data_IF_472863469606
#
_entry.id   IF_472863469606
#
_cell.length_a   1.000
_cell.length_b   1.000
_cell.length_c   1.000
_cell.angle_alpha   90.00
_cell.angle_beta   90.00
_cell.angle_gamma   90.00
#
_symmetry.space_group_name_H-M   'P 1'
#
loop_
_entity.id
_entity.type
_entity.pdbx_description
1 polymer ?
#
# COMPACT_ATOMS: atom_id res chain seq x y z
N UNK A 1 -10.72 -15.86 -20.23
CA UNK A 1 -10.66 -16.96 -20.75
C UNK A 1 -8.80 -16.74 -21.33
N UNK A 2 -8.27 -17.34 -20.78
CA UNK A 2 -7.59 -18.32 -20.09
C UNK A 2 -6.18 -17.88 -19.78
N UNK A 3 -5.86 -18.20 -18.21
CA UNK A 3 -4.78 -18.39 -17.80
C UNK A 3 -4.70 -19.09 -16.18
N UNK A 4 -6.07 -20.08 -16.29
CA UNK A 4 -6.00 -21.17 -14.98
C UNK A 4 -5.05 -22.14 -15.81
N UNK A 5 -3.71 -22.65 -14.83
CA UNK A 5 -2.89 -23.10 -14.70
C UNK A 5 -3.13 -24.18 -13.52
N UNK A 6 -3.03 -25.22 -14.33
CA UNK A 6 -2.48 -26.44 -13.12
C UNK A 6 -2.05 -26.01 -11.53
N UNK A 7 -2.86 -26.40 -10.30
CA UNK A 7 -2.79 -25.54 -8.82
C UNK A 7 -1.34 -25.90 -8.30
N UNK A 8 -0.65 -26.86 -8.56
CA UNK A 8 0.66 -27.12 -8.57
C UNK A 8 1.29 -26.41 -9.01
N UNK A 9 1.31 -26.27 -10.33
CA UNK A 9 2.44 -24.76 -11.14
C UNK A 9 1.82 -23.39 -10.45
N UNK A 10 0.96 -23.18 -10.21
CA UNK A 10 0.58 -21.71 -9.56
C UNK A 10 0.95 -22.03 -8.66
N UNK A 11 1.01 -22.69 -7.40
CA UNK A 11 1.57 -22.79 -6.11
C UNK A 11 2.93 -22.74 -5.82
N UNK A 12 4.19 -23.51 -7.13
CA UNK A 12 5.47 -23.42 -7.84
C UNK A 12 5.81 -21.55 -8.32
N UNK A 13 5.65 -20.91 -8.79
CA UNK A 13 4.90 -20.05 -9.33
C UNK A 13 5.34 -19.03 -7.81
N UNK A 14 3.97 -19.26 -7.05
CA UNK A 14 3.59 -18.39 -6.03
C UNK A 14 4.66 -18.66 -5.10
N UNK A 15 5.53 -19.60 -4.68
CA UNK A 15 6.62 -19.93 -3.84
C UNK A 15 7.87 -19.57 -4.41
N UNK A 16 8.08 -19.51 -5.88
CA UNK A 16 9.66 -19.28 -6.15
C UNK A 16 9.65 -17.54 -6.65
N UNK A 17 8.32 -16.66 -5.95
CA UNK A 17 8.84 -15.55 -5.67
C UNK A 17 9.70 -14.77 -5.45
N UNK A 18 10.44 -14.38 -6.04
CA UNK A 18 11.69 -13.43 -6.00
C UNK A 18 11.43 -11.47 -6.67
N UNK A 19 10.98 -10.75 -5.56
CA UNK A 19 11.18 -9.29 -5.76
C UNK A 19 12.29 -8.94 -6.21
N UNK A 20 13.40 -9.00 -5.50
CA UNK A 20 14.74 -8.36 -5.51
C UNK A 20 14.71 -8.46 -6.96
N UNK A 21 14.64 -9.78 -8.06
CA UNK A 21 14.61 -10.01 -9.29
C UNK A 21 14.13 -9.55 -10.41
N UNK A 22 12.79 -8.90 -9.88
CA UNK A 22 11.85 -8.71 -10.60
C UNK A 22 12.47 -6.75 -11.28
N UNK A 23 12.38 -7.01 -12.83
CA UNK A 23 12.44 -5.92 -13.08
C UNK A 23 12.11 -4.56 -13.36
N UNK A 24 10.37 -4.57 -13.05
CA UNK A 24 9.30 -4.03 -12.58
C UNK A 24 9.27 -3.23 -11.33
N UNK A 25 8.65 -2.08 -11.42
CA UNK A 25 8.21 -1.39 -10.02
C UNK A 25 9.90 -0.95 -9.24
N UNK A 26 10.63 -0.76 -9.96
CA UNK A 26 12.16 -0.05 -9.02
C UNK A 26 11.96 0.69 -8.03
N UNK A 27 10.96 1.88 -8.42
CA UNK A 27 10.66 2.96 -7.77
C UNK A 27 10.19 2.49 -6.19
N UNK A 28 9.28 1.35 -6.46
CA UNK A 28 8.23 1.23 -5.58
C UNK A 28 9.25 0.06 -4.57
N UNK A 29 10.15 -0.37 -5.28
CA UNK A 29 10.82 -1.14 -4.03
C UNK A 29 12.09 -0.54 -3.54
N UNK A 30 12.85 0.53 -3.87
CA UNK A 30 13.34 1.38 -3.35
C UNK A 30 12.83 2.06 -2.10
N UNK A 31 11.60 2.51 -2.30
CA UNK A 31 10.48 3.10 -0.88
C UNK A 31 10.15 1.89 -0.43
N UNK A 32 10.60 0.70 -0.71
CA UNK A 32 9.80 -0.58 0.09
C UNK A 32 8.85 -0.84 0.61
N UNK A 33 7.53 -0.35 -0.16
CA UNK A 33 6.68 -0.35 -0.79
C UNK A 33 6.36 -2.03 -0.53
N UNK A 34 5.45 -2.72 0.20
CA UNK A 34 5.11 -4.39 0.27
C UNK A 34 4.55 -4.45 -1.14
N UNK A 35 4.96 -6.00 -1.55
CA UNK A 35 4.17 -6.60 -3.15
C UNK A 35 3.24 -7.54 -2.40
N UNK A 36 2.27 -7.25 -2.80
CA UNK A 36 1.51 -8.40 -2.90
C UNK A 36 1.03 -9.34 -4.38
N UNK A 37 0.99 -10.53 -4.53
CA UNK A 37 0.71 -11.48 -4.98
C UNK A 37 -0.44 -12.70 -4.50
N UNK A 38 -1.07 -13.50 -5.77
CA UNK A 38 -2.18 -14.05 -5.59
C UNK A 38 -1.93 -15.20 -5.86
N UNK A 39 -2.76 -16.27 -5.01
CA UNK A 39 -3.35 -17.67 -6.30
C UNK A 39 -4.86 -18.00 -5.71
N UNK A 40 -5.61 -17.44 -6.91
CA UNK A 40 -7.29 -17.25 -6.69
C UNK A 40 -7.58 -19.10 -7.17
N UNK A 41 -8.60 -19.97 -6.32
CA UNK A 41 -8.21 -21.21 -6.57
C UNK A 41 -9.64 -21.44 -7.66
N UNK A 42 -9.92 -21.96 -8.79
CA UNK A 42 -10.94 -21.73 -9.74
C UNK A 42 -11.14 -23.38 -9.42
N UNK A 43 -12.37 -23.85 -10.66
CA UNK A 43 -12.95 -25.07 -10.54
C UNK A 43 -12.13 -26.20 -10.63
N UNK A 44 -11.37 -25.74 -11.37
CA UNK A 44 -10.07 -27.06 -11.98
C UNK A 44 -9.25 -27.16 -11.91
N UNK A 45 -8.86 -25.60 -11.47
CA UNK A 45 -7.24 -24.92 -11.16
C UNK A 45 -6.76 -23.75 -10.31
N UNK A 46 -5.86 -22.96 -11.00
CA UNK A 46 -5.90 -22.12 -10.41
C UNK A 46 -5.56 -20.54 -11.41
N UNK A 47 -5.40 -19.41 -11.17
CA UNK A 47 -5.16 -18.25 -11.63
C UNK A 47 -3.91 -18.08 -10.44
N UNK A 48 -2.49 -17.32 -11.13
CA UNK A 48 -1.57 -17.10 -10.45
C UNK A 48 -1.91 -15.48 -10.70
N UNK A 49 -1.69 -14.35 -9.90
CA UNK A 49 -1.66 -12.91 -10.04
C UNK A 49 -0.14 -12.87 -9.49
N UNK A 50 0.55 -12.36 -10.54
CA UNK A 50 2.00 -12.06 -10.40
C UNK A 50 2.39 -10.65 -9.05
N UNK A 51 3.34 -10.63 -8.10
CA UNK A 51 3.57 -9.61 -7.51
C UNK A 51 3.40 -8.33 -7.83
N UNK A 52 2.41 -7.23 -7.33
CA UNK A 52 2.43 -5.81 -7.98
C UNK A 52 2.91 -5.08 -5.92
N UNK A 53 2.86 -3.24 -6.17
CA UNK A 53 2.83 -2.88 -5.16
C UNK A 53 1.25 -3.17 -4.42
N UNK A 54 1.67 -2.93 -3.03
CA UNK A 54 0.47 -2.88 -2.24
C UNK A 54 -0.45 -1.97 -2.97
N UNK A 55 -0.38 -0.76 -3.47
CA UNK A 55 -1.61 -0.18 -3.96
C UNK A 55 -2.73 -0.23 -4.98
N UNK A 56 -1.51 -1.00 -5.96
CA UNK A 56 -2.02 -1.52 -7.27
C UNK A 56 -2.97 -2.82 -6.84
N UNK A 57 -2.09 -3.85 -6.14
CA UNK A 57 -2.97 -4.81 -5.80
C UNK A 57 -4.07 -5.02 -4.85
N UNK A 58 -4.51 -3.71 -4.06
CA UNK A 58 -5.50 -3.35 -3.33
C UNK A 58 -7.02 -3.25 -4.68
N UNK A 59 -6.52 -3.56 -5.83
CA UNK A 59 -7.78 -3.10 -7.10
C UNK A 59 -8.13 -4.66 -7.43
N UNK A 60 -6.66 -5.08 -7.59
CA UNK A 60 -6.97 -6.58 -8.34
C UNK A 60 -7.86 -7.65 -8.14
N UNK A 61 -8.47 -7.79 -6.62
CA UNK A 61 -9.55 -9.14 -6.38
C UNK A 61 -10.42 -8.39 -7.07
N UNK A 62 -10.99 -7.01 -7.06
CA UNK A 62 -12.48 -6.41 -7.36
C UNK A 62 -13.20 -7.04 -8.82
N UNK A 63 -12.05 -7.25 -9.68
CA UNK A 63 -12.46 -8.08 -11.17
C UNK A 63 -12.76 -9.12 -10.97
N UNK A 64 -12.47 -10.30 -10.23
CA UNK A 64 -12.59 -11.56 -10.03
C UNK A 64 -14.26 -11.97 -10.07
N UNK A 65 -14.98 -12.94 -10.55
CA UNK A 65 -15.81 -13.27 -10.72
C UNK A 65 -16.21 -14.62 -9.95
N UNK A 66 -15.20 -15.26 -9.27
CA UNK A 66 -15.50 -16.40 -9.01
C UNK A 66 -14.16 -17.17 -8.58
N UNK A 67 -13.58 -17.16 -6.91
CA UNK A 67 -13.07 -17.99 -6.40
C UNK A 67 -13.05 -17.82 -4.98
N UNK A 68 -13.37 -19.22 -4.68
CA UNK A 68 -13.83 -19.05 -2.95
C UNK A 68 -12.64 -19.20 -2.22
N UNK A 69 -12.15 -19.32 -2.29
CA UNK A 69 -10.25 -19.47 -1.66
C UNK A 69 -9.21 -18.54 -2.30
N UNK A 70 -8.55 -17.71 -1.41
CA UNK A 70 -7.19 -17.20 -2.19
C UNK A 70 -6.16 -17.06 -1.18
N UNK A 71 -4.99 -17.65 -1.73
CA UNK A 71 -4.28 -17.62 -0.70
C UNK A 71 -3.26 -16.13 -1.70
N UNK A 72 -2.63 -15.35 -0.71
CA UNK A 72 -1.78 -14.22 -1.15
C UNK A 72 -0.81 -14.18 -0.22
N UNK A 73 0.57 -13.88 -0.65
CA UNK A 73 1.99 -13.33 -0.23
C UNK A 73 1.88 -11.71 -0.12
N UNK A 74 2.61 -11.76 1.02
CA UNK A 74 3.16 -10.43 1.17
C UNK A 74 4.36 -10.25 1.41
N UNK A 75 5.08 -9.79 0.46
CA UNK A 75 6.77 -9.56 0.10
C UNK A 75 6.75 -8.04 0.43
N UNK A 76 7.55 -8.17 1.84
CA UNK A 76 7.78 -6.85 2.65
C UNK A 76 9.31 -6.68 3.16
N UNK A 77 9.94 -5.59 3.44
CA UNK A 77 11.01 -5.81 3.73
C UNK A 77 10.60 -5.18 5.63
N UNK A 78 11.65 -5.96 6.16
CA UNK A 78 11.84 -5.80 7.82
C UNK A 78 13.27 -5.88 8.05
N UNK A 79 13.89 -4.27 8.18
CA UNK A 79 14.93 -4.22 8.77
C UNK A 79 15.83 -3.98 7.48
N UNK A 80 17.14 -4.38 7.04
CA UNK A 80 17.39 -5.15 5.84
C UNK A 80 17.14 -5.99 5.10
N UNK A 81 16.59 -7.44 5.67
CA UNK A 81 15.81 -8.23 5.23
C UNK A 81 14.69 -8.11 4.37
N UNK A 82 14.72 -8.83 3.22
CA UNK A 82 13.29 -9.08 2.47
C UNK A 82 12.20 -10.46 3.18
N UNK A 83 11.29 -10.17 3.43
CA UNK A 83 10.42 -11.22 3.98
C UNK A 83 9.48 -11.70 3.74
N UNK A 84 8.72 -12.41 3.81
CA UNK A 84 7.48 -12.35 3.32
C UNK A 84 6.17 -13.20 4.25
N UNK A 85 4.80 -12.86 3.82
CA UNK A 85 3.71 -13.40 4.79
C UNK A 85 2.97 -13.83 4.06
N UNK A 86 1.82 -15.39 4.70
CA UNK A 86 1.07 -16.05 3.51
C UNK A 86 -0.05 -15.34 4.48
N UNK A 87 -1.21 -15.74 3.96
CA UNK A 87 -2.67 -15.95 4.47
C UNK A 87 -3.66 -16.67 3.21
N UNK A 88 -4.72 -17.24 3.78
CA UNK A 88 -5.68 -17.20 3.04
C UNK A 88 -6.97 -16.71 3.14
N UNK A 89 -7.48 -16.35 2.44
CA UNK A 89 -9.23 -15.46 2.39
C UNK A 89 -9.87 -16.51 1.85
N UNK A 90 -11.60 -15.91 2.17
CA UNK A 90 -12.06 -16.60 2.09
C UNK A 90 -12.78 -15.39 0.83
N UNK A 91 -13.49 -15.35 -0.20
CA UNK A 91 -14.37 -14.08 -1.50
C UNK A 91 -15.33 -14.16 -0.92
N UNK A 92 -16.42 -13.57 -0.17
CA UNK A 92 -17.83 -13.19 0.13
C UNK A 92 -18.70 -13.36 -1.31
N UNK A 93 -19.89 -13.23 -1.09
CA UNK A 93 -20.84 -12.75 -2.30
C UNK A 93 -20.68 -11.07 -2.92
N UNK A 94 -20.10 -10.42 -2.57
CA UNK A 94 -19.88 -8.81 -3.07
C UNK A 94 -18.18 -8.60 -3.09
N UNK A 95 -18.20 -8.10 -4.51
CA UNK A 95 -16.51 -7.74 -4.76
C UNK A 95 -16.42 -6.56 -3.41
N UNK A 96 -14.90 -7.07 -3.33
CA UNK A 96 -14.09 -6.52 -2.36
C UNK A 96 -12.85 -5.98 -2.66
N UNK A 97 -11.82 -4.96 -2.23
CA UNK A 97 -10.88 -4.73 -2.39
C UNK A 97 -9.74 -5.99 -1.64
N UNK A 98 -8.69 -6.50 -1.67
CA UNK A 98 -7.37 -7.13 -1.39
C UNK A 98 -7.65 -6.63 0.71
N UNK A 99 -7.83 -4.87 0.67
CA UNK A 99 -7.52 -4.88 2.12
C UNK A 99 -9.33 -5.35 2.83
N UNK A 100 -10.32 -5.39 2.15
CA UNK A 100 -11.70 -5.44 2.33
C UNK A 100 -12.07 -6.78 2.66
N UNK A 101 -11.26 -7.72 1.69
CA UNK A 101 -11.22 -9.16 2.37
C UNK A 101 -10.46 -9.24 3.50
N UNK A 102 -9.76 -9.12 3.61
CA UNK A 102 -8.44 -9.22 4.56
C UNK A 102 -9.07 -8.95 5.64
N UNK A 103 -9.83 -7.46 5.88
CA UNK A 103 -10.29 -7.27 7.60
C UNK A 103 -11.55 -8.05 7.44
N UNK A 104 -12.47 -8.45 6.75
CA UNK A 104 -13.75 -9.16 6.65
C UNK A 104 -13.45 -10.24 6.92
N UNK A 105 -12.19 -11.32 6.54
CA UNK A 105 -11.68 -12.14 6.67
C UNK A 105 -11.18 -12.20 8.46
N UNK A 106 -10.39 -11.26 8.95
CA UNK A 106 -9.91 -11.15 9.99
C UNK A 106 -11.15 -11.38 10.93
N UNK A 107 -12.21 -9.87 11.05
CA UNK A 107 -13.03 -9.98 12.01
C UNK A 107 -14.27 -10.68 12.01
N UNK A 108 -14.52 -12.10 10.81
CA UNK A 108 -14.96 -13.06 11.01
C UNK A 108 -14.24 -14.55 11.42
N UNK A 109 -13.34 -14.14 12.47
CA UNK A 109 -12.47 -15.42 12.90
C UNK A 109 -11.56 -16.10 12.46
N UNK A 110 -11.86 -15.91 10.65
CA UNK A 110 -10.99 -16.71 9.86
C UNK A 110 -9.21 -16.81 10.23
N UNK A 111 -8.57 -17.78 11.13
CA UNK A 111 -7.03 -17.76 11.72
C UNK A 111 -6.14 -17.59 11.03
N UNK A 112 -6.78 -18.11 9.43
CA UNK A 112 -5.75 -18.58 8.40
C UNK A 112 -5.47 -16.51 7.76
N UNK A 113 -6.62 -16.00 7.69
CA UNK A 113 -6.22 -14.48 6.82
C UNK A 113 -5.31 -13.66 7.49
N UNK A 114 -4.25 -14.08 8.68
CA UNK A 114 -3.66 -12.60 8.98
C UNK A 114 -2.75 -13.64 10.33
N UNK A 115 -2.18 -14.71 9.74
CA UNK A 115 -1.03 -15.86 10.95
C UNK A 115 -0.39 -15.22 11.26
N UNK A 116 0.61 -14.28 10.57
CA UNK A 116 1.59 -13.50 10.79
C UNK A 116 1.14 -11.99 11.43
N UNK A 117 0.03 -11.92 11.37
CA UNK A 117 0.06 -10.60 12.41
C UNK A 117 0.45 -9.07 11.33
N UNK A 118 0.15 -8.98 9.83
CA UNK A 118 0.83 -8.27 8.78
C UNK A 118 -0.69 -7.20 8.53
N UNK A 119 -1.71 -7.47 9.06
CA UNK A 119 -2.68 -6.48 8.27
C UNK A 119 -2.34 -5.16 8.97
N UNK A 120 -1.89 -4.71 9.58
CA UNK A 120 -2.00 -3.41 10.53
C UNK A 120 -0.77 -2.44 10.14
N UNK A 121 0.22 -3.59 9.27
CA UNK A 121 1.71 -3.25 8.62
C UNK A 121 1.26 -2.73 7.11
N UNK A 122 0.54 -3.51 6.67
CA UNK A 122 0.01 -3.12 5.09
C UNK A 122 -1.07 -2.02 5.14
N UNK A 123 -2.01 -1.94 6.57
CA UNK A 123 -2.84 -1.12 6.37
C UNK A 123 -2.07 0.37 6.41
N UNK A 124 -1.24 0.80 7.15
CA UNK A 124 -0.32 1.88 7.77
C UNK A 124 0.68 2.62 6.04
N UNK A 125 1.02 0.85 5.16
CA UNK A 125 1.93 1.34 4.06
C UNK A 125 0.75 1.69 2.79
N UNK A 126 -0.18 0.90 3.46
CA UNK A 126 -2.02 1.40 2.26
C UNK A 126 -1.67 3.07 2.23
N UNK A 127 -2.40 3.42 3.76
CA UNK A 127 -2.61 4.69 4.11
C UNK A 127 -1.38 5.48 3.86
N UNK A 128 -0.31 5.53 3.74
CA UNK A 128 0.97 6.40 3.10
C UNK A 128 0.83 6.12 1.99
N UNK A 129 0.88 5.07 0.89
CA UNK A 129 0.70 5.60 -0.41
C UNK A 129 -0.18 6.16 -0.99
N UNK A 130 -1.35 6.57 -0.48
CA UNK A 130 -3.11 7.40 -0.33
C UNK A 130 -2.40 8.77 0.04
N UNK A 131 -1.48 8.63 0.86
CA UNK A 131 -1.51 10.05 1.35
C UNK A 131 0.02 10.95 0.01
N UNK A 132 0.82 10.10 0.49
CA UNK A 132 1.81 10.22 -0.84
C UNK A 132 1.01 10.84 -2.56
N UNK A 133 0.57 9.92 -3.21
CA UNK A 133 -0.75 10.47 -4.15
C UNK A 133 -1.04 11.64 -3.81
N UNK A 134 -2.12 11.86 -2.64
CA UNK A 134 -2.87 12.93 -2.46
C UNK A 134 -2.07 13.83 -2.70
N UNK A 135 -0.70 14.19 -1.97
CA UNK A 135 0.13 15.39 -1.53
C UNK A 135 0.83 15.94 -3.30
N UNK A 136 1.04 14.88 -3.98
CA UNK A 136 1.96 14.86 -5.43
C UNK A 136 0.33 15.49 -6.46
N UNK A 137 -0.54 14.99 -6.55
CA UNK A 137 -1.66 15.74 -6.85
C UNK A 137 -2.18 16.93 -6.63
N UNK A 138 -2.22 17.51 -5.25
CA UNK A 138 -2.32 19.20 -4.98
C UNK A 138 -1.23 19.64 -5.03
N UNK A 139 0.24 19.17 -5.24
CA UNK A 139 1.05 19.91 -5.76
C UNK A 139 1.00 20.08 -6.75
N UNK A 140 0.88 19.21 -7.98
CA UNK A 140 0.40 19.88 -9.08
C UNK A 140 -0.56 20.43 -9.62
N UNK A 141 -1.49 20.92 -9.06
CA UNK A 141 -2.78 21.60 -8.74
C UNK A 141 -2.68 22.53 -7.87
N UNK A 142 -1.65 23.18 -7.27
CA UNK A 142 -1.19 24.38 -6.83
C UNK A 142 0.00 25.25 -7.71
N UNK A 143 0.12 24.36 -9.04
CA UNK A 143 0.79 24.90 -9.97
C UNK A 143 -0.09 25.92 -10.69
N UNK A 144 -1.27 25.61 -10.75
CA UNK A 144 -2.65 26.40 -11.67
C UNK A 144 -2.70 27.72 -11.13
N UNK A 145 -2.85 28.46 -11.51
CA UNK A 145 -3.74 29.78 -11.22
C UNK A 145 -4.94 29.70 -10.96
N UNK A 146 -5.51 28.81 -10.97
CA UNK A 146 -6.97 28.74 -10.68
C UNK A 146 -7.34 28.41 -9.28
N UNK A 147 -5.96 27.45 -9.00
CA UNK A 147 -5.80 27.14 -6.99
C UNK A 147 -6.04 28.24 -6.32
N UNK A 148 -6.10 29.47 -6.48
CA UNK A 148 -6.04 30.50 -5.55
C UNK A 148 -4.61 31.61 -5.52
N UNK A 149 -4.70 32.65 -4.72
CA UNK A 149 -3.53 33.49 -4.69
C UNK A 149 -2.25 32.94 -4.45
N UNK A 150 -1.65 33.67 -5.27
CA UNK A 150 0.02 33.14 -5.34
C UNK A 150 0.77 32.77 -3.63
N UNK A 151 0.34 33.35 -2.59
CA UNK A 151 0.87 33.25 -1.37
C UNK A 151 -0.08 31.58 -0.82
N UNK A 152 -1.35 31.35 -1.05
CA UNK A 152 -2.17 30.51 -0.57
C UNK A 152 -1.08 29.20 -1.37
N UNK A 153 -1.29 29.79 -2.74
CA UNK A 153 -0.75 28.26 -3.60
C UNK A 153 0.57 28.14 -3.07
N UNK A 154 1.80 28.75 -2.56
CA UNK A 154 3.06 28.59 -2.02
C UNK A 154 3.09 27.90 -0.68
N UNK A 155 1.93 28.21 0.16
CA UNK A 155 1.61 27.75 1.43
C UNK A 155 1.24 26.33 0.99
N UNK A 156 0.16 26.14 0.40
CA UNK A 156 -0.18 24.50 0.37
C UNK A 156 0.91 23.65 -0.29
N UNK A 157 1.86 24.34 -1.18
CA UNK A 157 2.83 23.54 -1.68
C UNK A 157 3.48 23.13 -1.12
N UNK A 158 3.88 24.14 0.27
CA UNK A 158 4.97 23.93 1.28
C UNK A 158 4.96 22.82 2.03
N UNK A 159 3.07 22.69 2.33
CA UNK A 159 2.37 22.03 3.07
C UNK A 159 2.54 20.44 3.00
N UNK A 160 2.23 20.26 1.67
CA UNK A 160 2.35 18.55 0.90
C UNK A 160 3.60 18.19 0.91
N UNK A 161 4.49 19.02 0.72
CA UNK A 161 6.23 18.84 0.60
C UNK A 161 6.75 18.14 1.80
N UNK A 162 6.01 19.06 2.81
CA UNK A 162 5.73 18.48 4.37
C UNK A 162 5.28 16.60 4.24
N UNK A 163 3.82 16.28 3.86
CA UNK A 163 3.67 15.29 3.97
C UNK A 163 4.27 14.20 3.20
N UNK A 164 4.89 14.89 1.95
CA UNK A 164 5.79 14.12 1.24
C UNK A 164 6.98 13.29 2.01
N UNK A 165 7.83 14.20 3.08
CA UNK A 165 8.56 14.08 3.52
C UNK A 165 8.28 13.19 4.74
N UNK A 166 6.99 13.34 5.85
CA UNK A 166 6.41 12.45 6.23
C UNK A 166 6.57 11.22 6.09
N UNK A 167 5.45 10.99 4.84
CA UNK A 167 5.48 9.64 4.53
C UNK A 167 6.90 8.92 4.52
N UNK A 168 8.03 9.60 3.63
CA UNK A 168 8.96 9.02 3.37
C UNK A 168 9.67 8.58 4.91
N UNK A 169 9.61 9.39 5.80
CA UNK A 169 10.69 8.95 7.43
C UNK A 169 9.46 7.95 7.54
N UNK A 170 8.10 7.77 7.49
CA UNK A 170 7.30 7.01 8.32
C UNK A 170 7.27 5.67 7.47
N UNK A 171 7.36 5.62 6.08
CA UNK A 171 7.64 3.99 5.62
C UNK A 171 9.28 3.75 6.00
N UNK A 172 10.36 4.29 6.04
CA UNK A 172 11.65 3.87 6.59
C UNK A 172 11.29 3.61 7.84
N UNK A 173 10.92 3.93 8.82
CA UNK A 173 10.61 3.48 10.43
C UNK A 173 9.94 2.22 10.21
N UNK A 174 8.74 2.34 9.39
CA UNK A 174 8.20 0.57 9.22
C UNK A 174 9.02 -0.19 7.97
N UNK A 175 9.51 0.29 7.48
CA UNK A 175 10.62 -1.00 6.75
C UNK A 175 11.80 -1.37 7.99
N UNK A 176 12.32 -0.73 8.73
CA UNK A 176 13.34 -0.68 9.77
C UNK A 176 12.86 -1.50 10.86
N UNK A 177 11.74 -2.13 11.45
CA UNK A 177 11.66 -2.49 12.49
C UNK A 177 10.68 -3.51 12.62
N UNK A 178 10.92 -4.74 13.76
CA UNK A 178 10.35 -5.97 14.77
C UNK A 178 9.33 -5.89 15.38
N UNK A 179 8.81 -4.65 16.61
CA UNK A 179 7.79 -4.36 17.12
C UNK A 179 7.61 -3.08 17.62
N UNK A 180 5.91 -2.78 17.12
CA UNK A 180 5.94 -1.59 18.33
C UNK A 180 5.90 0.16 17.85
N UNK A 181 6.28 0.29 16.20
CA UNK A 181 6.48 1.27 15.59
C UNK A 181 5.45 2.76 15.85
N UNK A 182 6.10 3.61 16.32
CA UNK A 182 5.69 5.15 16.60
C UNK A 182 6.14 5.79 15.54
N UNK A 183 5.09 6.15 14.99
CA UNK A 183 5.55 7.22 13.19
C UNK A 183 5.72 8.48 13.85
N UNK A 184 6.52 9.08 13.23
CA UNK A 184 6.57 10.68 13.32
C UNK A 184 5.57 11.68 13.51
N UNK A 185 4.99 12.40 14.77
CA UNK A 185 4.22 12.96 14.74
C UNK A 185 3.63 13.41 13.07
N UNK A 186 2.16 13.72 12.91
CA UNK A 186 1.20 13.51 11.60
C UNK A 186 1.47 15.32 11.52
N UNK A 187 2.25 15.79 10.38
CA UNK A 187 2.07 17.50 10.46
C UNK A 187 0.87 17.46 10.13
N UNK A 188 0.27 18.62 11.15
CA UNK A 188 -1.11 19.48 11.41
C UNK A 188 -1.55 20.61 10.45
N UNK A 189 -1.95 20.04 9.59
CA UNK A 189 -2.27 21.48 8.53
C UNK A 189 -2.36 22.64 8.78
N UNK A 190 -2.95 22.75 10.20
CA UNK A 190 -3.38 24.27 10.86
C UNK A 190 -2.47 24.93 11.62
N UNK A 191 -1.53 23.82 12.36
CA UNK A 191 -0.31 23.81 12.68
C UNK A 191 0.74 24.54 12.06
N UNK A 192 1.03 23.88 10.82
CA UNK A 192 2.09 24.26 10.11
C UNK A 192 1.57 25.47 9.34
N UNK A 193 0.62 25.80 8.71
CA UNK A 193 -0.35 26.84 8.35
C UNK A 193 -0.26 28.03 8.88
N UNK A 194 -0.16 27.94 10.57
CA UNK A 194 0.05 28.96 11.22
C UNK A 194 1.28 29.52 11.90
N UNK A 195 2.26 28.78 11.04
CA UNK A 195 3.73 29.08 11.16
C UNK A 195 4.03 29.75 9.93
N UNK A 196 3.72 28.89 8.88
CA UNK A 196 3.92 29.70 7.66
C UNK A 196 3.66 31.03 7.57
N UNK A 197 2.56 31.24 8.13
CA UNK A 197 1.82 32.35 7.75
C UNK A 197 2.33 33.64 8.50
N UNK A 198 3.28 32.91 10.24
CA UNK A 198 4.08 34.21 10.68
C UNK A 198 5.00 34.61 10.19
N UNK A 199 6.04 33.46 9.58
CA UNK A 199 7.29 33.51 8.75
C UNK A 199 7.10 34.52 7.68
N UNK A 200 6.13 34.26 6.65
CA UNK A 200 6.21 35.08 5.33
C UNK A 200 4.89 35.60 5.03
N UNK A 201 4.03 36.20 5.97
CA UNK A 201 3.04 36.92 6.09
C UNK A 201 3.26 38.88 6.58
N UNK A 202 4.64 38.67 6.86
CA UNK A 202 5.24 40.04 7.58
C UNK A 202 5.81 41.04 6.90
N UNK A 203 5.43 40.79 5.48
CA UNK A 203 5.90 41.60 4.61
C UNK A 203 4.51 42.24 3.82
N UNK A 204 4.38 43.17 4.56
CA UNK A 204 2.87 44.00 3.86
C UNK A 204 3.54 45.75 4.56
#
# INVERSE_FOLDING_TARGET
MENSMPIEEALMEFAGIDISAKEKFTLEKEKGIPFISFVVKEKEGAVFIEPHPLFMADGLLKEQKTGREILYRADYMQGSREKFATGVLFAGKKQETFFGLLKSNISSGNTKADIMGIYSYLETHLTLCRLEKLAEEEIAFMEKEEAGSADYRKANCAYYREILSYVETSRRYLNMWSSGVLLPPFPERSVFMTGWYQEHGSSQ
#
